data_IF_975875088186
#
_entry.id   IF_975875088186
#
_cell.length_a   1.000
_cell.length_b   1.000
_cell.length_c   1.000
_cell.angle_alpha   90.00
_cell.angle_beta   90.00
_cell.angle_gamma   90.00
#
_symmetry.space_group_name_H-M   'P 1'
#
loop_
_entity.id
_entity.type
_entity.pdbx_description
1 polymer ?
#
# COMPACT_ATOMS: atom_id res chain seq x y z
N UNK A 1 11.23 -12.34 12.23
CA UNK A 1 10.04 -12.39 10.99
C UNK A 1 8.88 -11.40 11.69
N UNK A 2 8.46 -10.29 10.84
CA UNK A 2 7.14 -9.25 10.80
C UNK A 2 5.97 -10.29 10.71
N UNK A 3 5.17 -10.35 11.69
CA UNK A 3 3.85 -10.61 11.75
C UNK A 3 2.73 -9.72 11.83
N UNK A 4 1.21 -10.85 11.24
CA UNK A 4 0.99 -9.68 11.28
C UNK A 4 -0.13 -9.04 12.82
N UNK A 5 -0.05 -10.38 13.70
CA UNK A 5 0.05 -9.73 15.45
C UNK A 5 0.93 -8.40 15.77
N UNK A 6 2.38 -8.55 15.07
CA UNK A 6 3.25 -7.53 15.39
C UNK A 6 2.18 -5.76 14.66
N UNK A 7 1.52 -5.93 13.87
CA UNK A 7 0.42 -4.48 13.14
C UNK A 7 -0.03 -4.40 14.28
N UNK A 8 -1.18 -5.18 14.69
CA UNK A 8 -2.35 -5.28 14.88
C UNK A 8 -2.75 -4.58 16.26
N UNK A 9 -1.96 -4.95 17.28
CA UNK A 9 -2.10 -4.70 18.91
C UNK A 9 -0.90 -3.34 19.24
N UNK A 10 -1.55 -2.46 18.53
CA UNK A 10 -0.93 -0.75 18.56
C UNK A 10 -1.73 0.17 19.55
N UNK A 11 -1.19 1.18 19.94
CA UNK A 11 -1.77 2.43 20.52
C UNK A 11 -2.50 3.34 19.43
N UNK A 12 -1.19 3.09 18.49
CA UNK A 12 -1.75 3.87 16.61
C UNK A 12 -1.57 2.98 15.60
N UNK A 13 -1.52 3.59 14.63
CA UNK A 13 -1.72 2.78 13.65
C UNK A 13 -0.35 2.93 12.77
N UNK A 14 -0.72 1.86 11.72
CA UNK A 14 1.19 1.64 10.90
C UNK A 14 0.80 2.56 9.54
N UNK A 15 1.97 2.98 9.37
CA UNK A 15 2.44 3.68 7.97
C UNK A 15 2.79 2.84 6.90
N UNK A 16 2.39 2.11 6.01
CA UNK A 16 2.42 1.40 4.68
C UNK A 16 3.30 2.57 3.86
N UNK A 17 4.77 3.54 3.51
CA UNK A 17 4.77 4.27 2.41
C UNK A 17 5.56 4.24 1.63
N UNK A 18 6.06 5.09 0.46
CA UNK A 18 7.12 5.05 -0.50
C UNK A 18 6.67 5.40 -1.45
N UNK A 19 7.93 5.29 -2.63
CA UNK A 19 7.51 5.72 -3.98
C UNK A 19 6.31 5.03 -4.92
N UNK A 20 5.85 5.18 -5.87
CA UNK A 20 5.09 4.48 -6.62
C UNK A 20 5.69 2.89 -7.20
N UNK A 21 7.03 3.50 -7.48
CA UNK A 21 7.93 2.02 -8.59
C UNK A 21 9.63 2.61 -7.81
N UNK A 22 10.17 1.68 -7.56
CA UNK A 22 11.70 1.90 -7.10
C UNK A 22 12.65 2.64 -8.77
N UNK A 23 12.82 4.14 -8.19
CA UNK A 23 13.72 4.38 -9.73
C UNK A 23 15.00 4.67 -9.62
N UNK A 24 15.47 4.35 -8.38
CA UNK A 24 16.87 4.48 -7.81
C UNK A 24 16.79 3.96 -6.60
N UNK A 25 18.31 3.79 -6.13
CA UNK A 25 18.67 3.50 -4.86
C UNK A 25 19.07 4.22 -4.31
N UNK A 26 19.79 5.74 -4.40
CA UNK A 26 19.37 7.06 -3.65
C UNK A 26 18.01 7.70 -3.51
N UNK A 27 17.07 7.74 -4.11
CA UNK A 27 15.46 8.26 -3.71
C UNK A 27 15.43 7.39 -3.22
N UNK A 28 15.14 5.86 -3.54
CA UNK A 28 14.65 5.05 -2.17
C UNK A 28 15.02 5.26 -0.51
N UNK A 29 16.56 5.59 -0.53
CA UNK A 29 16.83 5.51 0.70
C UNK A 29 16.99 6.71 1.49
N UNK A 30 16.76 7.65 0.60
CA UNK A 30 16.23 9.55 0.81
C UNK A 30 15.05 9.28 1.15
N UNK A 31 13.86 8.47 0.57
CA UNK A 31 12.67 8.73 1.25
C UNK A 31 12.29 7.88 2.46
N UNK A 32 12.99 6.64 2.63
CA UNK A 32 13.18 5.71 3.91
C UNK A 32 13.78 6.67 4.75
N UNK A 33 14.24 7.32 4.85
CA UNK A 33 15.25 8.19 5.77
C UNK A 33 14.08 8.96 6.80
N UNK A 34 13.57 9.79 5.69
CA UNK A 34 12.87 11.23 5.38
C UNK A 34 12.02 10.10 6.48
N UNK A 35 11.10 9.13 6.00
CA UNK A 35 10.08 8.47 6.75
C UNK A 35 10.30 8.18 8.07
N UNK A 36 11.26 7.28 8.03
CA UNK A 36 11.54 6.80 9.47
C UNK A 36 11.86 7.50 10.63
N UNK A 37 12.36 9.18 10.10
CA UNK A 37 12.53 9.94 11.47
C UNK A 37 11.35 10.24 11.52
N UNK A 38 10.42 10.44 10.47
CA UNK A 38 8.87 11.07 11.29
C UNK A 38 8.26 10.23 12.08
N UNK A 39 8.17 8.84 11.59
CA UNK A 39 7.31 7.89 12.29
C UNK A 39 8.14 7.29 13.56
N UNK A 40 9.59 7.57 13.64
CA UNK A 40 10.14 7.68 15.04
C UNK A 40 9.46 8.44 15.90
N UNK A 41 9.58 9.66 15.33
CA UNK A 41 8.93 10.93 16.30
C UNK A 41 7.55 10.12 16.85
N UNK A 42 7.18 10.33 16.05
CA UNK A 42 5.36 9.56 16.19
C UNK A 42 4.95 8.68 16.68
N UNK A 43 5.71 7.39 17.09
CA UNK A 43 5.52 6.12 17.65
C UNK A 43 4.83 5.10 16.51
N UNK A 44 4.83 5.76 15.10
CA UNK A 44 4.45 4.76 14.54
C UNK A 44 4.82 4.18 13.75
N UNK A 45 4.75 2.31 13.54
CA UNK A 45 5.23 1.10 12.95
C UNK A 45 5.25 1.57 11.49
N UNK A 46 6.07 1.58 10.95
CA UNK A 46 6.47 2.27 9.40
C UNK A 46 6.76 0.34 8.54
N UNK A 47 6.16 0.67 7.63
CA UNK A 47 6.45 -0.09 6.08
C UNK A 47 6.74 0.96 5.00
N UNK A 48 7.97 0.12 4.25
CA UNK A 48 8.63 0.62 3.18
C UNK A 48 7.81 0.04 2.09
N UNK A 49 6.80 0.88 1.02
CA UNK A 49 6.31 0.51 -0.08
C UNK A 49 7.44 0.88 -0.99
N UNK A 50 7.56 -0.10 -1.95
CA UNK A 50 7.88 0.05 -3.38
C UNK A 50 7.48 -0.90 -4.55
N UNK A 51 7.12 -0.89 -5.53
CA UNK A 51 6.55 -1.27 -6.57
C UNK A 51 7.97 -1.81 -7.28
N UNK A 52 8.80 -3.13 -7.33
CA UNK A 52 10.00 -3.17 -8.54
C UNK A 52 9.95 -3.00 -9.74
N UNK A 53 8.26 -3.10 -10.37
CA UNK A 53 7.65 -3.18 -11.14
C UNK A 53 6.40 -2.55 -11.32
N UNK A 54 5.80 -1.92 -12.65
CA UNK A 54 4.68 -1.64 -12.91
C UNK A 54 4.32 -2.15 -13.95
N UNK A 55 3.27 -3.11 -13.87
CA UNK A 55 2.83 -4.16 -15.01
C UNK A 55 1.29 -3.66 -15.59
N UNK A 56 0.85 -2.70 -15.43
CA UNK A 56 -0.28 -2.22 -15.74
C UNK A 56 -0.82 -0.82 -16.28
N UNK A 57 0.26 -0.14 -16.92
CA UNK A 57 0.54 1.25 -17.99
C UNK A 57 -0.59 0.73 -19.13
N UNK A 58 -0.99 2.22 -19.13
CA UNK A 58 -1.99 2.61 -20.14
C UNK A 58 -1.48 2.63 -21.57
N UNK A 59 -0.18 2.77 -21.42
CA UNK A 59 0.91 3.21 -22.58
C UNK A 59 1.81 2.11 -22.89
N UNK A 60 2.41 1.73 -23.80
CA UNK A 60 3.51 0.82 -24.03
C UNK A 60 4.71 1.27 -23.92
N UNK A 61 4.78 2.48 -24.41
CA UNK A 61 6.13 3.41 -23.62
C UNK A 61 6.26 3.92 -22.25
N UNK A 62 5.10 4.06 -21.19
CA UNK A 62 5.48 4.10 -20.44
C UNK A 62 6.37 3.80 -19.36
N UNK A 63 6.92 4.58 -18.33
CA UNK A 63 8.40 3.53 -17.67
C UNK A 63 7.23 2.27 -16.60
N UNK A 64 7.96 1.36 -16.57
CA UNK A 64 7.58 -0.05 -16.05
C UNK A 64 8.82 -0.10 -14.61
N UNK A 65 9.23 0.39 -14.76
CA UNK A 65 10.61 0.12 -14.22
C UNK A 65 12.31 -0.38 -14.28
N UNK A 66 13.40 -0.51 -13.01
CA UNK A 66 14.80 -0.36 -13.50
C UNK A 66 15.16 -1.44 -13.58
N UNK A 67 14.78 -2.71 -13.95
CA UNK A 67 14.88 -4.11 -13.87
C UNK A 67 14.50 -4.58 -12.69
N UNK A 68 13.91 -5.72 -12.68
CA UNK A 68 13.45 -6.56 -11.50
C UNK A 68 14.17 -7.03 -10.15
N UNK A 69 15.26 -7.99 -10.59
CA UNK A 69 16.45 -8.03 -9.60
C UNK A 69 16.83 -6.68 -8.78
N UNK A 70 17.23 -5.61 -9.89
CA UNK A 70 18.01 -4.68 -9.19
C UNK A 70 16.91 -3.14 -8.34
N UNK A 71 15.69 -3.55 -8.71
CA UNK A 71 14.99 -2.93 -7.59
C UNK A 71 14.55 -3.88 -6.65
N UNK A 72 14.08 -5.16 -6.45
CA UNK A 72 14.24 -6.15 -5.40
C UNK A 72 15.71 -6.25 -4.47
N UNK A 73 16.43 -5.65 -4.87
CA UNK A 73 17.66 -5.67 -4.33
C UNK A 73 17.92 -4.60 -3.33
N UNK A 74 17.23 -3.09 -4.20
CA UNK A 74 16.92 -1.82 -3.42
C UNK A 74 16.07 -2.07 -2.30
N UNK A 75 15.21 -2.85 -2.82
CA UNK A 75 13.87 -3.11 -1.14
C UNK A 75 14.62 -3.65 -0.46
N UNK A 76 15.60 -4.57 -0.52
CA UNK A 76 15.99 -5.44 0.78
C UNK A 76 17.04 -3.98 1.39
N UNK A 77 17.79 -3.54 0.52
CA UNK A 77 18.94 -2.81 1.30
C UNK A 77 18.22 -1.37 2.11
N UNK A 78 17.09 -1.07 1.32
CA UNK A 78 16.11 -0.09 2.07
C UNK A 78 16.38 -0.96 3.71
N UNK A 79 15.54 -2.28 3.63
CA UNK A 79 14.74 -2.69 4.78
C UNK A 79 16.07 -3.01 5.63
N UNK A 80 17.34 -3.65 5.58
CA UNK A 80 18.49 -3.40 6.18
C UNK A 80 19.36 -2.33 6.47
N UNK A 81 19.18 -1.13 5.70
CA UNK A 81 19.99 0.12 5.88
C UNK A 81 19.00 0.17 7.87
N UNK A 82 17.27 0.31 7.51
CA UNK A 82 16.80 1.04 8.40
C UNK A 82 16.21 -0.16 9.31
N UNK A 83 15.87 -1.40 9.35
CA UNK A 83 15.53 -2.51 9.93
C UNK A 83 14.08 -2.20 10.07
N UNK A 84 13.78 -2.16 9.07
CA UNK A 84 12.16 -2.10 8.47
C UNK A 84 11.64 -2.98 7.06
N UNK A 85 10.44 -3.34 7.51
CA UNK A 85 9.74 -4.14 7.01
C UNK A 85 9.61 -3.19 5.31
N UNK A 86 9.77 -4.19 4.33
CA UNK A 86 9.44 -3.62 2.97
C UNK A 86 8.36 -4.43 2.38
N UNK A 87 7.70 -3.79 1.25
CA UNK A 87 6.37 -4.60 0.62
C UNK A 87 6.50 -4.17 -0.63
N UNK A 88 6.39 -5.15 -1.68
CA UNK A 88 6.23 -4.72 -3.14
C UNK A 88 4.83 -5.71 -3.78
N UNK A 89 4.33 -5.14 -4.48
CA UNK A 89 3.34 -5.74 -5.46
C UNK A 89 4.04 -6.75 -6.35
N UNK A 90 3.34 -8.21 -6.38
CA UNK A 90 2.99 -9.04 -7.39
C UNK A 90 2.11 -9.06 -8.57
N UNK A 91 2.52 -9.89 -9.77
CA UNK A 91 1.33 -9.37 -10.59
C UNK A 91 1.56 -10.84 -11.17
N UNK A 92 2.48 -11.93 -11.45
CA UNK A 92 2.50 -13.16 -11.65
C UNK A 92 2.71 -13.95 -11.03
N UNK A 93 2.18 -15.55 -10.63
CA UNK A 93 2.63 -16.92 -9.89
C UNK A 93 3.80 -17.17 -10.29
N UNK A 94 5.39 -17.05 -10.85
CA UNK A 94 6.24 -17.06 -10.61
C UNK A 94 6.76 -15.81 -10.01
N UNK A 95 6.31 -14.69 -9.77
CA UNK A 95 7.25 -13.46 -9.68
C UNK A 95 6.66 -13.21 -7.78
N UNK A 96 5.98 -14.93 -7.35
CA UNK A 96 5.80 -14.56 -5.90
C UNK A 96 7.27 -15.14 -4.94
N UNK A 97 7.54 -16.06 -5.55
CA UNK A 97 8.87 -16.85 -4.92
C UNK A 97 10.05 -15.89 -5.40
N UNK A 98 10.17 -15.40 -6.15
CA UNK A 98 11.28 -14.39 -6.84
C UNK A 98 11.43 -13.18 -5.60
N UNK A 99 10.06 -12.19 -5.64
CA UNK A 99 9.99 -11.51 -4.84
C UNK A 99 10.15 -11.50 -3.31
N UNK A 100 9.48 -12.66 -2.34
CA UNK A 100 9.63 -13.05 -1.47
C UNK A 100 11.17 -13.21 -0.61
N UNK A 101 12.00 -13.05 -1.48
CA UNK A 101 13.63 -13.10 -1.17
C UNK A 101 13.98 -12.42 -0.82
N UNK A 102 13.34 -11.66 -1.45
CA UNK A 102 13.67 -9.35 -1.05
C UNK A 102 12.55 -8.95 0.38
N UNK A 103 11.67 -8.83 0.37
CA UNK A 103 10.65 -8.24 0.98
C UNK A 103 9.89 -9.21 1.69
N UNK A 104 9.55 -8.41 2.93
CA UNK A 104 8.46 -9.41 4.04
C UNK A 104 7.56 -9.69 3.90
N UNK A 105 6.64 -8.36 3.07
CA UNK A 105 5.34 -8.26 2.43
C UNK A 105 4.97 -8.57 0.68
N UNK A 106 4.10 -9.39 0.30
CA UNK A 106 3.88 -9.53 -1.10
C UNK A 106 2.54 -8.92 -0.91
N UNK A 107 2.49 -7.70 -1.60
CA UNK A 107 0.94 -7.12 -2.42
C UNK A 107 0.35 -7.55 -3.55
N UNK A 108 -1.36 -7.87 -3.01
CA UNK A 108 -1.74 -8.18 -4.63
C UNK A 108 -2.45 -7.21 -5.07
N UNK A 109 -2.29 -6.76 -6.33
CA UNK A 109 -2.89 -5.74 -7.08
C UNK A 109 -3.97 -5.72 -7.00
N UNK A 110 -5.06 -4.68 -6.62
CA UNK A 110 -7.14 -4.33 -6.31
C UNK A 110 -7.48 -5.38 -7.93
N UNK A 111 -6.58 -4.84 -9.13
CA UNK A 111 -7.40 -5.78 -10.14
C UNK A 111 -6.60 -7.54 -10.28
N UNK A 112 -6.02 -7.51 -9.86
CA UNK A 112 -5.58 -9.07 -9.37
C UNK A 112 -6.48 -10.01 -8.09
N UNK A 113 -6.96 -9.11 -7.57
CA UNK A 113 -7.47 -9.30 -6.08
C UNK A 113 -8.00 -10.95 -6.08
N UNK A 114 -8.51 -11.16 -7.01
CA UNK A 114 -9.43 -12.43 -7.83
C UNK A 114 -8.79 -13.91 -8.21
N UNK A 115 -7.49 -13.22 -8.70
CA UNK A 115 -6.50 -14.50 -9.30
C UNK A 115 -6.08 -15.61 -8.27
N UNK A 116 -6.89 -16.73 -8.13
CA UNK A 116 -6.61 -17.68 -7.00
C UNK A 116 -5.36 -17.91 -6.91
N UNK A 117 -4.51 -18.33 -8.50
CA UNK A 117 -3.08 -19.13 -8.67
C UNK A 117 -2.22 -17.87 -8.21
N UNK A 118 -2.58 -16.50 -8.34
CA UNK A 118 -1.34 -15.93 -7.68
C UNK A 118 -1.94 -15.78 -6.30
N UNK A 119 -2.64 -15.55 -6.12
CA UNK A 119 -3.15 -15.26 -3.99
C UNK A 119 -2.54 -16.61 -3.93
N UNK A 120 -2.97 -18.43 -4.08
CA UNK A 120 -1.85 -19.29 -3.87
C UNK A 120 -0.41 -19.40 -3.76
N UNK A 121 0.23 -18.49 -4.82
CA UNK A 121 1.83 -18.22 -5.01
C UNK A 121 1.88 -17.98 -3.78
N UNK A 122 1.39 -16.42 -3.81
CA UNK A 122 1.54 -15.59 -2.56
C UNK A 122 1.43 -16.17 -1.02
N UNK A 123 0.53 -17.13 -0.88
CA UNK A 123 0.52 -18.03 0.58
C UNK A 123 1.57 -18.90 1.03
N UNK A 124 1.60 -19.61 -0.44
CA UNK A 124 3.29 -20.34 -0.33
C UNK A 124 4.33 -19.99 0.05
N UNK A 125 4.89 -18.65 0.18
CA UNK A 125 5.71 -17.78 0.38
C UNK A 125 5.79 -17.94 1.85
N UNK A 126 4.57 -18.09 2.71
CA UNK A 126 4.62 -17.77 3.97
C UNK A 126 5.06 -16.51 4.41
N UNK A 127 5.25 -15.33 3.42
CA UNK A 127 5.11 -14.29 3.54
C UNK A 127 3.57 -13.44 4.01
N UNK A 128 3.97 -12.18 4.89
CA UNK A 128 2.27 -11.59 5.06
C UNK A 128 2.17 -10.99 2.88
N UNK A 129 0.72 -11.02 3.09
CA UNK A 129 0.33 -11.19 1.69
C UNK A 129 -0.89 -10.16 2.33
N UNK A 130 -0.69 -8.91 1.55
CA UNK A 130 -0.97 -7.67 1.33
C UNK A 130 -2.54 -7.68 0.07
N UNK A 131 -3.40 -7.69 0.28
CA UNK A 131 -4.77 -7.92 -0.83
C UNK A 131 -5.24 -6.36 -0.68
N UNK A 132 -5.22 -5.42 -2.12
CA UNK A 132 -5.86 -4.63 -2.61
C UNK A 132 -7.18 -4.57 -3.01
N UNK A 133 -8.28 -4.35 -2.23
CA UNK A 133 -9.48 -4.45 -2.66
C UNK A 133 -9.98 -3.69 -4.26
N UNK A 134 -10.47 -4.90 -5.20
CA UNK A 134 -10.80 -4.19 -6.22
C UNK A 134 -11.78 -3.37 -6.11
N UNK A 135 -11.70 -2.10 -7.22
CA UNK A 135 -12.62 -1.59 -7.38
C UNK A 135 -14.50 -1.76 -7.68
N UNK A 136 -14.43 -2.80 -8.29
CA UNK A 136 -15.49 -3.38 -8.69
C UNK A 136 -16.26 -4.36 -7.54
N UNK A 137 -15.37 -4.67 -6.34
CA UNK A 137 -15.72 -5.49 -5.34
C UNK A 137 -16.10 -5.01 -4.16
N UNK A 138 -17.44 -5.70 -3.47
CA UNK A 138 -18.28 -4.93 -2.16
C UNK A 138 -16.92 -5.92 -0.92
N UNK A 139 -17.29 -4.99 0.24
CA UNK A 139 -15.83 -4.90 1.01
C UNK A 139 -16.13 -6.80 1.66
N UNK A 140 -17.67 -7.14 1.64
CA UNK A 140 -18.02 -8.11 2.08
C UNK A 140 -17.25 -9.60 0.88
N UNK A 141 -17.39 -9.04 -0.64
CA UNK A 141 -16.70 -10.13 -1.21
C UNK A 141 -15.30 -10.27 -0.80
N UNK A 142 -14.05 -9.37 -0.23
CA UNK A 142 -12.88 -9.71 -0.27
C UNK A 142 -12.64 -10.88 1.02
N UNK A 143 -13.59 -11.29 1.38
CA UNK A 143 -14.09 -12.60 2.37
C UNK A 143 -13.22 -13.95 1.19
N UNK A 144 -13.82 -13.97 0.37
CA UNK A 144 -13.08 -14.96 -0.48
C UNK A 144 -11.67 -15.03 -0.63
N UNK A 145 -11.22 -13.86 -1.56
CA UNK A 145 -9.82 -13.42 -1.57
C UNK A 145 -9.16 -13.95 -0.35
N UNK A 146 -9.18 -13.06 0.81
CA UNK A 146 -8.46 -14.05 1.68
C UNK A 146 -8.61 -15.11 2.70
N UNK A 147 -9.97 -16.16 2.18
CA UNK A 147 -10.20 -17.26 2.79
C UNK A 147 -8.93 -18.48 1.49
N UNK A 148 -9.23 -17.92 0.32
CA UNK A 148 -8.07 -18.34 -0.10
C UNK A 148 -6.16 -18.67 -0.33
N UNK A 149 -6.12 -16.99 0.69
CA UNK A 149 -4.85 -17.58 1.15
C UNK A 149 -4.51 -18.39 2.89
N UNK A 150 -5.71 -18.10 3.43
CA UNK A 150 -5.73 -19.18 4.47
C UNK A 150 -5.78 -20.28 4.15
N UNK A 151 -6.27 -20.94 3.34
CA UNK A 151 -6.75 -22.53 2.74
C UNK A 151 -5.60 -22.95 2.25
N UNK A 152 -4.67 -22.28 1.62
CA UNK A 152 -3.07 -21.96 1.08
C UNK A 152 -2.64 -22.36 2.27
N UNK A 153 -2.38 -22.31 3.59
CA UNK A 153 -2.01 -22.47 4.68
C UNK A 153 -1.63 -20.94 5.27
N UNK A 154 -1.31 -20.05 4.79
CA UNK A 154 -1.28 -18.52 5.77
C UNK A 154 -2.13 -18.00 5.87
N UNK A 155 -2.09 -17.39 7.08
CA UNK A 155 -2.82 -16.42 7.84
C UNK A 155 -2.60 -15.21 8.29
N UNK A 156 -0.70 -14.84 7.92
CA UNK A 156 -0.83 -13.55 7.89
C UNK A 156 -1.28 -12.88 6.29
N UNK A 157 -2.84 -12.41 6.61
CA UNK A 157 -3.21 -11.39 5.53
C UNK A 157 -3.39 -10.22 5.97
N UNK A 158 -2.95 -8.75 5.17
CA UNK A 158 -3.72 -7.69 5.49
C UNK A 158 -4.88 -7.30 4.09
N UNK A 159 -5.82 -6.39 4.62
CA UNK A 159 -6.21 -6.16 3.32
C UNK A 159 -6.41 -4.65 3.08
N UNK A 160 -6.19 -4.45 1.98
CA UNK A 160 -6.38 -2.55 1.82
C UNK A 160 -7.59 -2.38 1.35
N UNK A 161 -8.29 -1.00 1.64
CA UNK A 161 -8.81 -0.64 1.21
C UNK A 161 -8.89 0.62 0.05
N UNK A 162 -9.44 0.46 -1.14
CA UNK A 162 -8.83 2.32 -2.24
C UNK A 162 -10.16 2.57 -3.10
N UNK A 163 -11.07 2.60 -2.40
CA UNK A 163 -12.48 3.05 -3.15
C UNK A 163 -12.72 2.13 -4.40
N UNK A 164 -14.06 2.01 -4.50
CA UNK A 164 -14.90 1.52 -5.47
C UNK A 164 -15.13 2.40 -6.54
N UNK A 165 -15.52 1.98 -7.85
CA UNK A 165 -16.12 2.80 -8.92
C UNK A 165 -16.87 3.35 -8.83
N UNK A 166 -16.77 4.46 -9.03
CA UNK A 166 -18.36 5.28 -9.56
C UNK A 166 -18.51 5.81 -10.47
N UNK A 167 -19.21 5.68 -11.48
CA UNK A 167 -18.92 6.08 -12.78
C UNK A 167 -17.59 5.57 -13.68
N UNK A 168 -17.22 6.23 -14.56
CA UNK A 168 -16.09 5.98 -15.20
C UNK A 168 -14.83 6.42 -14.91
N UNK A 169 -14.44 7.68 -14.47
CA UNK A 169 -13.39 8.17 -13.94
C UNK A 169 -12.88 8.83 -12.78
N UNK A 170 -14.04 8.01 -11.60
CA UNK A 170 -13.72 8.53 -10.56
C UNK A 170 -14.20 7.59 -9.62
N UNK A 171 -13.63 7.34 -7.97
CA UNK A 171 -14.05 6.88 -7.25
C UNK A 171 -14.39 7.54 -5.83
N UNK A 172 -15.21 6.53 -5.03
CA UNK A 172 -15.76 6.79 -3.84
C UNK A 172 -14.99 5.52 -2.42
N UNK A 173 -15.24 6.35 -1.35
CA UNK A 173 -14.46 5.34 -0.79
C UNK A 173 -15.76 5.48 0.32
N UNK A 174 -16.42 4.02 0.48
CA UNK A 174 -17.64 3.87 1.45
C UNK A 174 -16.61 3.32 3.05
N UNK A 175 -16.63 4.05 3.67
CA UNK A 175 -15.83 4.00 5.48
C UNK A 175 -16.19 3.04 5.89
N UNK A 176 -17.95 2.41 5.71
CA UNK A 176 -18.20 1.22 6.22
C UNK A 176 -17.61 0.09 5.93
N UNK A 177 -17.08 -0.06 4.91
CA UNK A 177 -15.97 -1.04 4.62
C UNK A 177 -14.81 -1.53 5.26
N UNK A 178 -14.13 -0.58 6.21
CA UNK A 178 -13.05 -0.62 6.71
C UNK A 178 -13.48 -1.66 8.10
N UNK A 179 -14.81 -1.28 8.99
CA UNK A 179 -15.31 -2.24 9.95
C UNK A 179 -15.92 -3.46 9.11
N UNK A 180 -16.28 -3.32 8.47
CA UNK A 180 -16.87 -4.76 8.00
C UNK A 180 -15.44 -5.67 7.46
N UNK A 181 -14.54 -4.88 6.84
CA UNK A 181 -13.58 -6.22 6.53
C UNK A 181 -12.64 -6.18 7.66
N UNK A 182 -13.15 -5.81 8.76
CA UNK A 182 -12.03 -5.92 9.82
C UNK A 182 -12.38 -7.60 10.27
N UNK A 183 -14.22 -7.50 10.32
CA UNK A 183 -14.76 -8.45 10.97
C UNK A 183 -14.28 -10.05 10.29
N UNK A 184 -13.55 -9.90 9.46
CA UNK A 184 -12.53 -11.25 9.11
C UNK A 184 -11.15 -11.73 9.67
N UNK A 185 -11.10 -10.95 10.98
CA UNK A 185 -9.97 -10.93 11.79
C UNK A 185 -8.56 -10.58 11.08
N UNK A 186 -8.58 -9.55 10.59
CA UNK A 186 -7.04 -9.48 9.61
C UNK A 186 -7.17 -7.64 9.48
N UNK A 187 -6.23 -7.46 9.58
CA UNK A 187 -6.06 -5.61 9.77
C UNK A 187 -6.15 -5.22 8.48
N UNK A 188 -7.15 -4.20 8.14
CA UNK A 188 -7.62 -3.36 7.43
C UNK A 188 -6.55 -1.95 6.94
N UNK A 189 -6.50 -1.68 6.31
CA UNK A 189 -5.30 -0.61 5.75
C UNK A 189 -6.39 0.43 4.50
N UNK A 190 -6.39 1.83 4.64
CA UNK A 190 -6.97 2.88 3.73
C UNK A 190 -5.73 3.66 3.19
N UNK A 191 -5.66 2.72 1.72
CA UNK A 191 -5.31 3.57 0.44
C UNK A 191 -5.68 5.14 0.28
N UNK A 192 -4.99 5.86 0.64
CA UNK A 192 -5.06 7.16 0.71
C UNK A 192 -4.77 8.15 -0.28
N UNK A 193 -4.13 7.21 -1.26
CA UNK A 193 -3.26 7.74 -2.58
C UNK A 193 -3.74 6.94 -3.42
N UNK A 194 -4.76 6.03 -3.92
CA UNK A 194 -5.39 5.09 -4.88
C UNK A 194 -6.59 5.68 -4.60
N UNK A 195 -7.41 5.67 -3.75
CA UNK A 195 -8.84 5.91 -3.69
C UNK A 195 -8.76 7.63 -4.43
N UNK A 196 -8.27 8.02 -4.55
CA UNK A 196 -8.28 9.82 -4.94
C UNK A 196 -7.58 9.42 -6.61
N UNK A 197 -7.47 8.31 -7.22
CA UNK A 197 -7.08 8.57 -8.54
C UNK A 197 -8.63 8.87 -9.20
N UNK A 198 -8.00 9.48 -10.50
CA UNK A 198 -8.52 9.59 -11.68
C UNK A 198 -8.57 8.80 -12.79
N UNK A 199 -9.16 7.11 -13.24
CA UNK A 199 -8.74 6.74 -13.69
C UNK A 199 -9.35 7.48 -15.29
N UNK A 200 -8.77 6.36 -16.73
CA UNK A 200 -9.28 6.95 -17.83
C UNK A 200 -9.48 8.26 -18.52
N UNK A 201 -8.14 8.57 -17.91
CA UNK A 201 -7.68 10.22 -18.90
C UNK A 201 -7.25 10.25 -19.89
N UNK A 202 -8.13 11.33 -20.70
CA UNK A 202 -7.78 11.32 -21.94
C UNK A 202 -6.21 11.23 -22.51
N UNK A 203 -5.39 12.15 -21.20
CA UNK A 203 -3.79 12.22 -21.80
C UNK A 203 -3.13 11.22 -21.46
N UNK A 204 -3.79 9.78 -21.16
CA UNK A 204 -3.38 8.37 -21.18
C UNK A 204 -2.53 8.48 -19.90
N UNK A 205 -2.61 9.19 -18.67
CA UNK A 205 -2.20 9.48 -17.55
C UNK A 205 -3.30 9.65 -16.68
N UNK A 206 -3.32 8.10 -15.18
CA UNK A 206 -4.36 8.68 -14.21
C UNK A 206 -3.86 10.18 -13.75
N UNK A 207 -4.53 10.73 -13.71
CA UNK A 207 -5.19 11.92 -12.68
C UNK A 207 -5.60 11.61 -11.13
N UNK A 208 -5.36 12.82 -10.55
CA UNK A 208 -5.82 12.52 -9.39
C UNK A 208 -6.08 13.71 -8.26
N UNK A 209 -6.65 13.53 -7.26
CA UNK A 209 -7.04 14.82 -6.17
C UNK A 209 -5.83 14.83 -5.06
N UNK A 210 -5.06 14.69 -5.00
CA UNK A 210 -3.96 14.95 -3.88
C UNK A 210 -4.40 15.76 -2.62
N UNK A 211 -5.15 16.46 -3.07
CA UNK A 211 -5.19 17.98 -1.67
C UNK A 211 -6.40 17.45 -1.20
N UNK A 212 -7.29 16.03 -1.68
CA UNK A 212 -8.19 15.41 -0.66
C UNK A 212 -7.09 14.59 0.49
N UNK A 213 -6.12 14.04 0.13
CA UNK A 213 -5.09 13.04 0.88
C UNK A 213 -5.51 13.54 2.05
N UNK A 214 -5.35 14.41 3.08
CA UNK A 214 -5.55 14.42 4.47
C UNK A 214 -7.45 14.50 4.32
N UNK A 215 -8.05 14.69 3.64
CA UNK A 215 -8.93 14.36 4.38
C UNK A 215 -9.82 12.84 4.26
N UNK A 216 -9.54 12.19 3.24
CA UNK A 216 -9.19 10.62 3.43
C UNK A 216 -8.87 9.98 4.21
N UNK A 217 -7.65 10.46 4.81
CA UNK A 217 -6.90 9.90 5.85
C UNK A 217 -7.68 10.02 7.07
N UNK A 218 -7.90 11.47 7.48
CA UNK A 218 -8.66 11.82 8.71
C UNK A 218 -10.12 10.81 8.64
N UNK A 219 -10.73 10.55 7.93
CA UNK A 219 -11.96 9.89 7.92
C UNK A 219 -11.31 8.32 8.12
N UNK A 220 -10.40 7.81 7.50
CA UNK A 220 -10.08 6.62 8.10
C UNK A 220 -9.20 6.16 9.07
N UNK A 221 -8.83 7.36 9.59
CA UNK A 221 -8.41 6.67 11.05
C UNK A 221 -9.55 7.03 11.95
N UNK A 222 -10.33 7.88 11.65
CA UNK A 222 -11.68 8.51 12.35
C UNK A 222 -12.38 7.19 12.30
N UNK A 223 -12.46 6.31 11.58
CA UNK A 223 -13.74 4.99 11.74
C UNK A 223 -12.64 3.66 11.92
N UNK A 224 -11.36 3.94 12.79
CA UNK A 224 -10.72 3.03 13.10
C UNK A 224 -9.76 1.98 12.04
N UNK A 225 -9.59 2.96 11.29
CA UNK A 225 -8.50 1.59 10.36
C UNK A 225 -6.95 1.75 10.75
N UNK A 226 -6.77 0.13 10.37
CA UNK A 226 -5.56 -0.43 11.31
C UNK A 226 -4.44 0.27 10.87
N UNK A 227 -4.14 0.57 9.79
CA UNK A 227 -3.26 1.28 8.69
C UNK A 227 -3.46 2.38 7.76
N UNK A 228 -2.38 2.58 7.10
CA UNK A 228 -2.46 3.67 5.79
C UNK A 228 -1.50 3.25 5.00
N UNK A 229 -1.87 3.47 4.03
CA UNK A 229 -0.99 3.54 2.65
C UNK A 229 -0.82 5.10 1.88
N UNK A 230 0.54 4.97 1.89
CA UNK A 230 0.28 6.56 1.27
C UNK A 230 2.00 6.92 0.25
N UNK A 231 1.57 6.41 -1.20
CA UNK A 231 2.76 6.72 -1.88
C UNK A 231 3.35 8.65 -1.63
N UNK A 232 4.42 8.34 -2.22
CA UNK A 232 5.19 9.70 -1.52
C UNK A 232 6.53 9.68 -2.53
N UNK A 233 6.71 11.21 -3.24
CA UNK A 233 8.00 11.46 -3.75
C UNK A 233 8.16 12.84 -3.05
N UNK A 234 10.04 13.04 -2.96
CA UNK A 234 10.95 14.17 -3.08
C UNK A 234 9.78 14.87 -4.08
N UNK A 235 9.71 15.36 -5.24
CA UNK A 235 9.30 15.96 -6.17
C UNK A 235 8.78 14.77 -7.16
N UNK A 236 6.95 15.33 -6.52
CA UNK A 236 6.15 14.06 -7.22
C UNK A 236 6.02 14.51 -8.92
N UNK A 237 6.00 15.96 -9.30
CA UNK A 237 6.10 15.89 -11.31
C UNK A 237 7.26 15.57 -11.60
N UNK A 238 8.42 15.11 -10.63
CA UNK A 238 9.19 14.40 -11.43
C UNK A 238 9.29 13.21 -11.40
N UNK A 239 7.94 12.45 -10.69
CA UNK A 239 7.94 10.87 -10.70
C UNK A 239 7.37 10.08 -11.90
N UNK A 240 8.58 9.15 -12.00
CA UNK A 240 8.10 7.95 -13.50
C UNK A 240 6.45 7.83 -13.11
N UNK A 241 6.36 7.61 -12.15
CA UNK A 241 4.76 6.65 -12.29
C UNK A 241 3.64 7.50 -10.80
N UNK A 242 2.44 7.67 -11.22
CA UNK A 242 1.59 8.42 -10.21
C UNK A 242 1.78 9.67 -9.84
N UNK A 243 2.66 10.32 -10.17
CA UNK A 243 3.27 11.91 -9.40
C UNK A 243 1.96 12.71 -9.36
N UNK A 244 1.07 12.99 -9.98
CA UNK A 244 -0.45 13.67 -10.11
C UNK A 244 -1.46 13.13 -8.70
N UNK A 245 -0.76 12.10 -7.93
CA UNK A 245 -1.61 11.48 -6.94
C UNK A 245 -0.64 11.30 -5.49
N UNK A 246 0.80 11.85 -5.08
CA UNK A 246 1.28 11.53 -4.63
C UNK A 246 1.40 12.94 -3.61
N UNK A 247 1.55 12.66 -2.10
CA UNK A 247 2.00 14.54 -1.27
C UNK A 247 3.41 14.45 -1.95
N UNK A 248 4.10 15.88 -1.49
CA UNK A 248 5.85 16.00 -0.79
C UNK A 248 5.81 14.76 -0.08
N UNK A 249 7.41 14.46 0.23
CA UNK A 249 7.09 13.92 1.63
C UNK A 249 7.51 14.74 2.75
N UNK A 250 7.91 16.39 2.53
CA UNK A 250 7.86 16.89 3.11
C UNK A 250 6.54 17.74 4.12
N UNK A 251 5.64 17.34 2.83
CA UNK A 251 4.10 17.59 3.38
C UNK A 251 3.75 16.25 4.87
N UNK A 252 4.25 15.39 4.89
CA UNK A 252 4.01 13.88 5.13
C UNK A 252 3.92 14.19 7.25
N UNK A 253 4.98 15.03 8.05
CA UNK A 253 4.90 15.56 9.28
C UNK A 253 3.96 15.77 9.73
N UNK A 254 3.36 17.17 9.09
CA UNK A 254 2.19 17.80 9.49
C UNK A 254 0.97 16.81 9.18
N UNK A 255 0.74 15.54 8.14
CA UNK A 255 0.03 15.50 8.34
C UNK A 255 -0.61 14.50 9.35
N UNK A 256 0.88 13.45 9.43
CA UNK A 256 0.93 12.37 10.50
C UNK A 256 0.34 12.39 11.83
N UNK A 257 1.22 14.01 11.79
CA UNK A 257 0.88 14.86 13.60
C UNK A 257 -0.67 14.83 13.57
N UNK A 258 -1.21 15.60 12.56
CA UNK A 258 -2.59 15.47 12.70
C UNK A 258 -3.25 14.31 12.90
N UNK A 259 -3.41 13.29 12.48
CA UNK A 259 -3.63 11.90 12.36
C UNK A 259 -3.56 11.05 13.73
N UNK A 260 -2.20 11.66 14.22
CA UNK A 260 -2.12 10.93 15.44
C UNK A 260 -2.86 11.32 16.53
N UNK A 261 -3.06 12.62 16.73
CA UNK A 261 -4.29 13.40 17.35
C UNK A 261 -5.87 12.74 17.34
N UNK A 262 -6.17 12.15 15.93
CA UNK A 262 -7.49 11.80 15.64
C UNK A 262 -7.52 10.35 16.29
N UNK A 263 -6.74 9.57 16.26
CA UNK A 263 -6.41 8.25 16.93
C UNK A 263 -6.40 8.56 18.43
N UNK A 264 -5.70 9.67 19.25
CA UNK A 264 -5.73 9.19 20.55
C UNK A 264 -6.92 9.89 21.15
N UNK A 265 -7.69 10.72 20.10
CA UNK A 265 -8.87 11.17 20.65
C UNK A 265 -10.41 10.39 20.11
N UNK A 266 -10.44 9.48 19.09
CA UNK A 266 -11.48 8.30 19.55
C UNK A 266 -11.10 7.51 19.87
N UNK A 267 -10.03 7.09 20.23
CA UNK A 267 -9.29 5.78 21.50
C UNK A 267 -9.08 4.77 20.05
N UNK A 268 -8.62 3.14 21.11
CA UNK A 268 -8.76 2.45 20.35
C UNK A 268 -10.14 1.22 20.45
#
# INVERSE_FOLDING_TARGET
>A
MITVNDLKNRDNFFLMAGPCVIEGEDMALRIAEKVVGITNKLNIPYIFKGSYRKANRSRLDSFTGIGDEKALKILRRVGDTFGIPTVTDIHETAEAAMAAEYVDILQIPAFLCRQTDLLVAAAKTRKIVNIKKGQFLSPGAMQFAVQKVADAGNDNVMITERGTTFGYTDLVVDYRSIPQMQQFGYPVIMDVTHSLQQPNQTSGVTGGLPTLIETIAKAAIAVGADGLFIETHPEPSKAKSDGANMPQHDLLEGLLTKLVRIREAVGN
#
